data_IF_964608587690
#
_entry.id   IF_964608587690
#
_cell.length_a   1.000
_cell.length_b   1.000
_cell.length_c   1.000
_cell.angle_alpha   90.00
_cell.angle_beta   90.00
_cell.angle_gamma   90.00
#
_symmetry.space_group_name_H-M   'P 1'
#
loop_
_entity.id
_entity.type
_entity.pdbx_description
1 polymer ?
#
# COMPACT_ATOMS: atom_id res chain seq x y z
N UNK A 1 -12.65 -7.18 29.94
CA UNK A 1 -11.60 -7.73 28.42
C UNK A 1 -11.86 -6.82 27.37
N UNK A 2 -13.13 -6.43 26.89
CA UNK A 2 -14.18 -5.91 26.21
C UNK A 2 -12.94 -4.33 25.38
N UNK A 3 -12.67 -3.76 26.48
CA UNK A 3 -12.07 -2.55 26.83
C UNK A 3 -10.51 -2.36 26.61
N UNK A 4 -10.00 -3.63 26.87
CA UNK A 4 -8.72 -3.55 26.33
C UNK A 4 -8.60 -4.40 25.13
N UNK A 5 -9.46 -4.04 24.01
CA UNK A 5 -9.29 -4.72 22.33
C UNK A 5 -8.66 -3.52 21.68
N UNK A 6 -7.86 -4.09 20.56
CA UNK A 6 -7.81 -2.75 19.66
C UNK A 6 -9.29 -1.70 18.89
N UNK A 7 -10.22 -2.59 19.12
CA UNK A 7 -11.47 -1.81 18.59
C UNK A 7 -12.35 -2.16 19.23
N UNK A 8 -12.83 -1.69 20.72
CA UNK A 8 -13.47 -1.82 21.63
C UNK A 8 -15.26 -1.74 21.66
N UNK A 9 -15.35 -0.78 20.50
CA UNK A 9 -16.72 -0.96 19.96
C UNK A 9 -17.67 -1.97 19.45
N UNK A 10 -16.44 -2.67 18.13
CA UNK A 10 -16.56 -3.55 17.53
C UNK A 10 -16.74 -4.65 18.21
N UNK A 11 -15.62 -5.03 19.22
CA UNK A 11 -16.06 -6.25 19.67
C UNK A 11 -16.83 -6.02 20.70
N UNK A 12 -17.73 -5.18 21.16
CA UNK A 12 -19.12 -5.24 21.77
C UNK A 12 -19.90 -5.60 21.06
N UNK A 13 -20.21 -4.91 19.87
CA UNK A 13 -21.67 -4.77 18.89
C UNK A 13 -21.05 -6.81 18.70
N UNK A 14 -19.82 -7.15 18.46
CA UNK A 14 -19.82 -8.46 17.93
C UNK A 14 -20.39 -9.60 19.21
N UNK A 15 -20.02 -9.28 20.50
CA UNK A 15 -20.34 -9.98 21.52
C UNK A 15 -21.83 -10.20 21.88
N UNK A 16 -22.48 -8.86 21.37
CA UNK A 16 -23.41 -8.55 21.38
C UNK A 16 -24.52 -9.28 20.76
N UNK A 17 -24.18 -9.51 19.14
CA UNK A 17 -24.86 -10.58 18.08
C UNK A 17 -24.65 -11.94 18.41
N UNK A 18 -23.53 -12.23 19.04
CA UNK A 18 -22.90 -13.19 19.58
C UNK A 18 -23.76 -14.29 20.51
N UNK A 19 -23.55 -13.64 21.41
CA UNK A 19 -24.89 -13.44 22.73
C UNK A 19 -26.01 -13.88 22.19
N UNK A 20 -26.93 -13.19 21.80
CA UNK A 20 -28.08 -13.23 20.96
C UNK A 20 -28.54 -14.50 19.95
N UNK A 21 -27.31 -15.21 19.37
CA UNK A 21 -27.26 -15.84 18.46
C UNK A 21 -27.32 -17.53 19.50
N UNK A 22 -26.07 -17.33 20.48
CA UNK A 22 -26.11 -18.47 21.81
C UNK A 22 -27.47 -18.71 22.65
N UNK A 23 -28.34 -17.65 22.76
CA UNK A 23 -29.43 -17.42 23.59
C UNK A 23 -30.80 -18.14 22.73
N UNK A 24 -30.77 -17.95 21.94
CA UNK A 24 -31.73 -18.93 20.48
C UNK A 24 -31.50 -20.31 20.35
N UNK A 25 -33.14 -20.53 20.29
CA UNK A 25 -33.19 -22.48 20.69
C UNK A 25 -32.86 -22.25 18.94
N UNK A 26 -32.60 -21.74 17.87
CA UNK A 26 -32.36 -21.52 16.82
C UNK A 26 -31.54 -20.64 16.21
N UNK A 27 -30.01 -20.95 16.42
CA UNK A 27 -28.78 -20.03 15.72
C UNK A 27 -28.47 -19.48 14.54
N UNK A 28 -29.12 -20.55 13.97
CA UNK A 28 -29.17 -20.53 12.37
C UNK A 28 -30.09 -19.42 11.41
N UNK A 29 -30.96 -19.30 12.45
CA UNK A 29 -32.15 -18.21 12.03
C UNK A 29 -32.01 -17.16 13.01
N UNK A 30 -31.39 -16.80 13.48
CA UNK A 30 -31.02 -15.34 14.40
C UNK A 30 -30.39 -14.39 12.80
N UNK A 31 -31.55 -13.23 13.05
CA UNK A 31 -31.15 -12.22 11.61
C UNK A 31 -29.95 -11.47 12.30
N UNK A 32 -28.55 -11.49 11.68
CA UNK A 32 -27.87 -10.75 12.24
C UNK A 32 -27.63 -9.04 11.35
N UNK A 33 -27.75 -8.13 11.78
CA UNK A 33 -27.12 -6.62 11.34
C UNK A 33 -25.76 -6.11 11.31
N UNK A 34 -24.67 -7.27 11.68
CA UNK A 34 -23.53 -6.64 11.87
C UNK A 34 -22.78 -6.68 10.91
N UNK A 35 -22.56 -5.68 9.79
CA UNK A 35 -21.55 -5.71 8.98
C UNK A 35 -20.19 -6.63 9.42
N UNK A 36 -19.77 -7.87 8.19
CA UNK A 36 -18.58 -8.22 8.79
C UNK A 36 -17.41 -8.06 7.87
N UNK A 37 -16.53 -7.36 7.58
CA UNK A 37 -15.72 -6.87 7.07
C UNK A 37 -14.10 -8.02 6.73
N UNK A 38 -13.75 -7.88 5.49
CA UNK A 38 -12.48 -8.58 5.28
C UNK A 38 -11.51 -7.65 4.57
N UNK A 39 -10.67 -7.77 4.56
CA UNK A 39 -9.26 -6.28 4.89
C UNK A 39 -8.38 -7.06 3.57
N UNK A 40 -8.00 -6.70 2.97
CA UNK A 40 -6.98 -6.83 2.07
C UNK A 40 -5.70 -6.78 2.85
N UNK A 41 -4.87 -8.01 2.63
CA UNK A 41 -3.34 -7.84 3.74
C UNK A 41 -2.39 -7.10 3.56
N UNK A 42 -2.09 -6.59 1.77
CA UNK A 42 -1.42 -5.52 1.75
C UNK A 42 -1.77 -5.17 0.90
N UNK A 43 -2.81 -4.27 0.48
CA UNK A 43 -3.98 -3.89 -0.47
C UNK A 43 -2.82 -3.45 -2.13
N UNK A 44 -1.81 -2.76 -1.85
CA UNK A 44 -0.80 -1.82 -2.67
C UNK A 44 0.27 -2.28 -3.12
N UNK A 45 0.70 -3.51 -2.56
CA UNK A 45 1.64 -4.56 -2.80
C UNK A 45 0.94 -5.96 -3.61
N UNK A 46 -0.23 -6.26 -3.24
CA UNK A 46 -1.09 -6.89 -4.36
C UNK A 46 -1.16 -6.61 -5.65
N UNK A 47 -1.89 -5.30 -5.67
CA UNK A 47 -2.27 -4.59 -6.66
C UNK A 47 -0.83 -5.02 -7.63
N UNK A 48 0.65 -4.61 -6.96
CA UNK A 48 1.84 -4.31 -7.33
C UNK A 48 2.30 -6.07 -8.01
N UNK A 49 1.95 -6.73 -7.29
CA UNK A 49 2.29 -8.13 -7.26
C UNK A 49 1.51 -8.65 -8.58
N UNK A 50 0.31 -8.61 -8.71
CA UNK A 50 -0.48 -8.75 -10.00
C UNK A 50 -0.12 -8.20 -11.48
N UNK A 51 0.39 -6.64 -11.22
CA UNK A 51 0.94 -5.89 -12.17
C UNK A 51 1.99 -6.30 -12.82
N UNK A 52 3.13 -6.86 -12.00
CA UNK A 52 4.50 -7.46 -12.20
C UNK A 52 4.01 -8.67 -12.38
N UNK A 53 3.30 -9.70 -12.27
CA UNK A 53 3.50 -10.95 -12.22
C UNK A 53 4.28 -12.02 -11.71
N UNK A 54 5.19 -11.68 -10.56
CA UNK A 54 5.96 -11.89 -9.91
C UNK A 54 5.30 -12.90 -8.51
N UNK A 55 5.61 -14.11 -8.91
CA UNK A 55 5.02 -15.26 -8.42
C UNK A 55 6.05 -15.70 -6.40
N UNK A 56 6.63 -15.17 -6.47
CA UNK A 56 7.14 -15.11 -5.00
C UNK A 56 7.11 -13.93 -4.10
N UNK A 57 6.54 -13.00 -4.88
CA UNK A 57 5.97 -11.35 -4.23
C UNK A 57 3.89 -11.86 -4.16
N UNK A 58 3.74 -12.41 -5.37
CA UNK A 58 2.24 -12.78 -5.40
C UNK A 58 2.08 -13.64 -3.93
N UNK A 59 2.93 -14.60 -3.70
CA UNK A 59 2.99 -15.48 -2.14
C UNK A 59 2.90 -14.50 -1.54
N UNK A 60 4.09 -13.71 -1.05
CA UNK A 60 4.75 -12.88 -0.28
C UNK A 60 3.08 -12.07 0.63
N UNK A 61 1.58 -11.92 -0.26
CA UNK A 61 0.96 -10.80 -0.33
C UNK A 61 -0.27 -11.45 -0.43
N UNK A 62 -0.30 -13.21 0.16
CA UNK A 62 -1.79 -14.04 -0.29
C UNK A 62 -2.42 -14.12 -1.65
N UNK A 63 -1.37 -13.95 -2.59
CA UNK A 63 -2.38 -13.68 -3.80
C UNK A 63 -2.54 -15.53 -4.61
N UNK A 64 -1.38 -16.15 -3.57
CA UNK A 64 -1.01 -17.94 -3.86
C UNK A 64 -1.72 -18.20 -2.98
N UNK A 65 -2.44 -19.29 -2.70
CA UNK A 65 -3.13 -20.48 -1.73
C UNK A 65 -2.15 -20.94 -0.61
N UNK A 66 -2.53 -20.51 0.67
CA UNK A 66 -1.71 -21.35 1.59
C UNK A 66 -2.51 -21.73 2.75
N UNK A 67 -1.80 -22.45 3.26
CA UNK A 67 -2.73 -23.59 4.47
C UNK A 67 -2.85 -22.13 5.77
N UNK A 68 -1.62 -21.46 5.34
CA UNK A 68 -1.58 -20.15 6.69
C UNK A 68 -1.79 -18.73 5.82
N UNK A 69 -2.26 -17.58 6.40
CA UNK A 69 -1.60 -16.53 5.94
C UNK A 69 -0.13 -16.25 6.12
N UNK A 70 0.28 -15.94 4.85
CA UNK A 70 1.44 -14.98 4.57
C UNK A 70 1.80 -14.28 5.40
N UNK A 71 2.57 -13.25 6.57
CA UNK A 71 2.87 -12.00 7.03
C UNK A 71 4.22 -11.24 6.15
N UNK A 72 3.81 -10.88 5.62
CA UNK A 72 4.98 -10.05 4.60
C UNK A 72 5.88 -9.36 5.82
N UNK A 73 4.98 -8.23 6.44
CA UNK A 73 5.93 -7.63 7.58
C UNK A 73 6.45 -8.31 8.67
N UNK A 74 6.52 -9.35 8.72
CA UNK A 74 7.01 -10.61 9.89
C UNK A 74 8.44 -11.12 8.89
N UNK A 75 8.22 -11.30 7.36
CA UNK A 75 9.00 -11.88 6.53
C UNK A 75 10.02 -10.46 6.42
N UNK A 76 10.08 -9.09 6.36
CA UNK A 76 10.37 -8.49 5.93
C UNK A 76 10.92 -7.83 7.05
N UNK A 77 10.73 -8.24 8.27
CA UNK A 77 11.56 -7.63 9.75
C UNK A 77 12.67 -8.75 10.11
N UNK A 78 12.23 -10.24 9.33
CA UNK A 78 13.10 -11.41 9.78
C UNK A 78 14.48 -10.85 8.63
N UNK A 79 14.46 -10.13 7.23
CA UNK A 79 15.27 -10.15 6.33
C UNK A 79 15.79 -8.68 7.00
N UNK A 80 15.42 -8.01 7.73
CA UNK A 80 15.84 -6.62 8.14
C UNK A 80 16.83 -7.13 9.38
N UNK A 81 16.26 -7.71 10.26
CA UNK A 81 17.36 -8.74 11.30
C UNK A 81 18.12 -9.47 10.83
N UNK A 82 18.42 -9.87 9.34
CA UNK A 82 19.65 -10.80 9.37
C UNK A 82 20.34 -10.09 8.56
N UNK A 83 20.09 -9.01 7.98
CA UNK A 83 21.14 -7.88 7.26
C UNK A 83 21.67 -7.30 8.44
N UNK A 84 20.72 -6.71 9.42
CA UNK A 84 21.22 -6.24 10.87
C UNK A 84 22.49 -6.71 11.42
N UNK A 85 21.95 -8.42 11.33
CA UNK A 85 22.73 -9.04 12.37
C UNK A 85 24.53 -9.07 11.63
N UNK A 86 24.48 -9.65 9.90
CA UNK A 86 25.32 -9.58 9.03
C UNK A 86 26.22 -8.04 9.37
N UNK A 87 25.70 -7.19 9.63
CA UNK A 87 26.61 -5.47 9.36
C UNK A 87 26.90 -5.27 11.23
N UNK A 88 26.20 -6.00 12.26
CA UNK A 88 27.17 -6.07 13.66
C UNK A 88 28.21 -6.67 13.51
N UNK A 89 28.21 -7.53 12.69
CA UNK A 89 29.55 -8.45 12.74
C UNK A 89 30.80 -7.61 12.12
N UNK A 90 30.38 -6.58 11.37
CA UNK A 90 31.78 -5.94 10.43
C UNK A 90 32.58 -4.77 11.46
N UNK A 91 34.13 -5.00 11.18
CA UNK A 91 34.40 -4.37 12.01
C UNK A 91 34.04 -2.64 11.94
N UNK A 92 34.03 -2.00 13.01
CA UNK A 92 33.30 -0.40 13.16
C UNK A 92 34.18 0.45 12.62
N UNK A 93 35.87 0.19 12.78
CA UNK A 93 36.29 1.41 12.01
C UNK A 93 36.25 1.53 10.76
N UNK A 94 35.88 0.35 9.82
CA UNK A 94 35.89 0.26 8.34
C UNK A 94 33.86 0.75 7.98
N UNK A 95 33.10 -0.10 8.83
CA UNK A 95 31.85 0.25 8.81
C UNK A 95 31.38 0.95 9.92
N UNK A 96 30.80 2.17 9.79
CA UNK A 96 30.58 2.88 11.23
C UNK A 96 29.22 2.32 11.81
N UNK A 97 28.03 1.30 10.31
CA UNK A 97 26.81 1.13 11.12
C UNK A 97 26.78 0.36 11.95
N UNK A 98 28.09 -0.64 11.61
CA UNK A 98 28.52 -1.49 12.64
C UNK A 98 27.89 -1.59 14.41
N UNK A 99 28.18 -0.19 14.76
CA UNK A 99 27.80 -0.14 15.82
C UNK A 99 26.20 0.18 16.46
N UNK A 100 25.33 0.74 15.11
CA UNK A 100 23.83 0.94 14.80
C UNK A 100 23.51 -0.45 14.97
N UNK A 101 23.81 -0.84 14.19
CA UNK A 101 23.53 -2.52 14.04
C UNK A 101 23.37 -3.49 14.90
N UNK A 102 24.46 -3.24 15.78
CA UNK A 102 24.67 -4.03 17.22
C UNK A 102 23.52 -2.99 18.42
N UNK A 103 23.09 -1.93 18.11
CA UNK A 103 22.12 -1.73 19.06
C UNK A 103 20.92 -1.76 19.03
N UNK A 104 20.33 -1.89 17.39
CA UNK A 104 18.79 -2.18 16.66
C UNK A 104 18.73 -3.70 16.64
N UNK A 105 19.73 -4.21 16.26
CA UNK A 105 19.34 -5.48 16.30
C UNK A 105 18.29 -6.55 16.80
N UNK A 106 18.15 -6.15 18.36
CA UNK A 106 17.48 -6.86 19.65
C UNK A 106 16.28 -5.78 19.31
N UNK A 107 15.74 -4.92 18.98
CA UNK A 107 14.69 -4.08 18.27
C UNK A 107 13.76 -4.35 17.32
N UNK A 108 14.71 -4.76 16.86
CA UNK A 108 13.95 -5.43 14.79
C UNK A 108 12.71 -6.65 15.03
N UNK A 109 11.49 -5.61 14.62
CA UNK A 109 10.72 -6.60 14.99
C UNK A 109 9.23 -6.05 14.05
N UNK A 110 8.21 -6.90 13.66
CA UNK A 110 7.01 -6.23 12.78
C UNK A 110 6.19 -4.88 13.28
N UNK A 111 6.57 -4.67 14.08
CA UNK A 111 5.79 -3.41 14.88
C UNK A 111 6.64 -2.26 14.65
N UNK A 112 8.03 -2.35 14.16
CA UNK A 112 8.60 -1.46 13.46
C UNK A 112 8.48 -1.25 12.23
N UNK A 113 8.23 -2.44 11.08
CA UNK A 113 9.16 -2.31 9.72
C UNK A 113 7.19 -1.79 9.35
N UNK A 114 6.37 -2.05 10.07
CA UNK A 114 4.84 -2.59 9.60
C UNK A 114 4.29 -1.15 8.82
N UNK A 115 4.69 -0.14 9.48
CA UNK A 115 4.20 1.25 9.29
C UNK A 115 5.12 1.79 7.47
N UNK A 116 6.06 1.71 7.92
CA UNK A 116 7.28 1.66 6.53
C UNK A 116 6.95 0.93 5.46
N UNK A 117 7.02 -0.60 5.61
CA UNK A 117 6.44 -0.83 4.58
C UNK A 117 5.01 -0.92 4.16
N UNK A 118 4.24 -0.53 4.85
CA UNK A 118 2.93 -0.31 4.27
C UNK A 118 2.64 0.59 3.76
N UNK A 119 3.57 1.72 4.01
CA UNK A 119 3.27 2.99 3.16
C UNK A 119 4.34 3.64 2.16
N UNK A 120 5.20 2.44 2.30
CA UNK A 120 6.60 2.55 0.84
C UNK A 120 6.13 2.56 -0.42
N UNK A 121 4.94 1.69 -0.64
CA UNK A 121 3.88 1.35 -2.17
C UNK A 121 3.57 2.40 -2.09
N UNK A 122 2.93 3.49 -1.16
CA UNK A 122 2.14 4.72 -1.71
C UNK A 122 3.20 5.90 -1.74
N UNK A 123 4.14 5.62 -2.18
CA UNK A 123 5.58 6.60 -2.59
C UNK A 123 5.94 7.51 -1.42
N UNK A 124 5.76 6.72 -0.04
CA UNK A 124 6.47 7.35 0.84
C UNK A 124 7.93 7.68 0.60
N UNK A 125 8.35 8.51 0.57
CA UNK A 125 10.02 9.03 0.72
C UNK A 125 10.88 8.31 1.75
N UNK A 126 12.81 7.99 1.74
CA UNK A 126 13.39 7.78 2.43
C UNK A 126 12.97 8.52 3.99
N UNK A 127 12.64 9.96 3.60
CA UNK A 127 12.21 10.60 4.99
C UNK A 127 11.25 10.34 5.40
N UNK A 128 10.00 9.93 5.02
CA UNK A 128 8.77 9.94 5.57
C UNK A 128 8.84 8.61 6.68
N UNK A 129 9.88 7.64 5.70
CA UNK A 129 10.12 5.92 6.49
C UNK A 129 10.99 6.39 7.10
N UNK A 130 12.45 7.14 7.56
CA UNK A 130 12.67 7.76 9.02
C UNK A 130 12.30 8.10 9.90
N UNK A 131 11.43 8.78 9.65
CA UNK A 131 10.28 9.74 10.82
C UNK A 131 9.24 8.40 11.39
N UNK A 132 9.03 7.45 10.73
CA UNK A 132 7.90 6.48 10.87
C UNK A 132 8.66 5.71 11.85
N UNK A 133 9.90 5.15 11.38
CA UNK A 133 10.55 4.03 12.14
C UNK A 133 11.52 4.83 13.43
N UNK A 134 11.43 6.28 13.22
CA UNK A 134 12.22 7.28 14.80
C UNK A 134 11.05 6.80 15.50
N UNK A 135 9.64 7.40 15.24
CA UNK A 135 8.74 7.63 16.00
C UNK A 135 8.49 5.76 16.76
N UNK A 136 8.65 4.86 16.24
CA UNK A 136 8.70 3.24 17.06
C UNK A 136 9.89 3.66 17.84
N UNK A 137 11.18 3.71 17.40
CA UNK A 137 11.94 3.51 18.32
C UNK A 137 12.05 4.62 19.41
N UNK A 138 10.89 5.68 19.32
CA UNK A 138 10.58 6.58 20.53
C UNK A 138 9.68 6.02 21.33
N UNK A 139 9.02 5.24 21.12
CA UNK A 139 8.05 4.96 21.52
C UNK A 139 8.51 3.49 22.64
N UNK A 140 8.99 2.82 22.37
CA UNK A 140 10.35 1.64 23.15
C UNK A 140 10.91 2.61 23.82
N UNK A 141 11.18 3.65 24.19
CA UNK A 141 12.39 4.17 25.07
C UNK A 141 13.79 3.69 25.06
N UNK A 142 14.51 2.82 24.30
CA UNK A 142 15.33 2.74 24.41
C UNK A 142 16.94 3.53 24.04
N UNK A 143 16.42 4.37 23.25
CA UNK A 143 17.56 4.96 22.69
C UNK A 143 16.90 6.40 23.64
N UNK A 144 17.57 6.91 24.07
CA UNK A 144 17.86 8.46 25.19
C UNK A 144 18.16 10.01 24.09
N UNK A 145 19.21 9.50 23.23
CA UNK A 145 19.98 10.44 22.59
C UNK A 145 19.21 10.74 21.56
N UNK A 146 19.19 12.02 21.01
CA UNK A 146 18.40 12.20 19.76
C UNK A 146 19.61 12.22 18.80
N UNK A 147 20.68 12.25 18.82
CA UNK A 147 21.47 12.08 17.96
C UNK A 147 21.56 10.91 17.27
N UNK A 148 21.86 10.19 18.42
CA UNK A 148 21.75 8.52 18.29
C UNK A 148 20.69 7.54 17.31
N UNK A 149 19.46 8.34 18.00
CA UNK A 149 18.28 8.25 17.42
C UNK A 149 18.04 8.16 16.39
N UNK A 150 18.44 9.60 15.85
CA UNK A 150 18.26 10.00 14.30
C UNK A 150 19.45 9.00 13.50
N UNK A 151 20.45 8.76 14.17
CA UNK A 151 21.32 7.92 12.91
C UNK A 151 20.64 6.81 12.88
N UNK A 152 20.18 6.03 13.97
CA UNK A 152 19.36 4.51 13.89
C UNK A 152 18.43 4.15 13.55
N UNK A 153 17.57 5.51 13.04
CA UNK A 153 16.62 5.49 12.32
C UNK A 153 16.64 5.69 10.88
N UNK A 154 18.00 6.43 10.46
CA UNK A 154 18.11 6.70 9.47
C UNK A 154 18.83 5.41 8.89
N UNK A 155 19.59 4.76 10.02
CA UNK A 155 19.98 3.72 9.06
C UNK A 155 19.01 2.30 9.36
N UNK A 156 18.12 1.67 9.92
CA UNK A 156 17.13 1.15 9.88
C UNK A 156 16.11 1.04 8.78
N UNK A 157 15.62 2.86 8.43
CA UNK A 157 15.05 3.37 7.26
C UNK A 157 15.71 2.71 6.46
N UNK A 158 16.74 2.69 5.81
CA UNK A 158 17.58 1.92 4.89
C UNK A 158 17.61 0.58 4.62
N UNK A 159 17.92 0.05 5.39
CA UNK A 159 18.08 -1.70 5.79
C UNK A 159 16.82 -1.90 5.33
N UNK A 160 15.23 -1.55 5.98
CA UNK A 160 14.06 -1.54 5.53
C UNK A 160 13.67 -1.28 4.41
N UNK A 161 14.12 -0.36 3.58
CA UNK A 161 13.75 -0.13 2.90
C UNK A 161 14.74 -1.24 0.99
N UNK A 162 15.58 -1.02 1.94
CA UNK A 162 16.24 -2.34 0.69
C UNK A 162 16.04 -3.88 1.17
N UNK A 163 15.52 -4.77 2.46
CA UNK A 163 14.63 -5.53 2.10
C UNK A 163 13.60 -5.37 1.78
N UNK A 164 13.09 -4.26 1.50
CA UNK A 164 11.51 -4.35 0.41
C UNK A 164 11.96 -4.52 -0.67
N UNK A 165 12.76 -3.86 -0.82
CA UNK A 165 12.94 -3.85 -2.30
C UNK A 165 13.95 -5.26 -2.93
N UNK A 166 14.46 -5.99 -2.33
CA UNK A 166 14.94 -7.30 -2.86
C UNK A 166 13.66 -8.23 -2.31
N UNK A 167 12.87 -8.20 -1.48
CA UNK A 167 11.37 -8.91 -2.12
C UNK A 167 10.62 -8.65 -3.12
N UNK A 168 10.24 -7.31 -3.04
CA UNK A 168 9.21 -6.37 -4.39
C UNK A 168 10.33 -5.73 -5.21
N UNK A 169 11.32 -7.09 -6.45
CA UNK A 169 11.66 -6.16 -6.84
C UNK A 169 11.02 -5.25 -7.91
N UNK A 170 9.75 -6.55 -8.39
CA UNK A 170 9.18 -6.45 -9.90
C UNK A 170 8.25 -5.54 -9.32
N UNK A 171 7.46 -5.22 -8.67
CA UNK A 171 6.70 -3.83 -7.68
C UNK A 171 7.76 -2.83 -7.87
N UNK A 172 9.02 -2.19 -7.53
CA UNK A 172 9.89 -1.56 -7.78
C UNK A 172 10.46 -1.33 -9.10
N UNK A 173 10.54 -2.12 -10.24
CA UNK A 173 10.43 -1.99 -11.32
C UNK A 173 9.11 -1.22 -11.56
N UNK A 174 7.91 -1.72 -11.29
CA UNK A 174 6.75 -1.38 -12.11
C UNK A 174 6.40 0.32 -11.79
N UNK A 175 6.84 0.63 -10.29
CA UNK A 175 7.02 1.86 -9.56
C UNK A 175 7.77 2.57 -10.21
N UNK A 176 9.21 2.52 -10.25
CA UNK A 176 10.34 3.09 -11.15
C UNK A 176 9.63 3.43 -12.73
N UNK A 177 9.80 2.52 -13.35
CA UNK A 177 9.17 3.19 -14.79
C UNK A 177 7.49 3.94 -14.86
N UNK A 178 6.54 3.65 -14.30
CA UNK A 178 5.28 4.66 -13.67
C UNK A 178 6.16 6.22 -13.60
N UNK A 179 7.17 6.56 -12.57
CA UNK A 179 7.66 7.49 -11.98
C UNK A 179 8.45 7.95 -13.31
N UNK A 180 9.27 7.61 -13.57
CA UNK A 180 9.89 7.76 -15.19
C UNK A 180 9.05 8.20 -16.37
N UNK A 181 7.76 7.26 -16.54
CA UNK A 181 6.50 8.09 -17.66
C UNK A 181 5.82 9.42 -17.06
N UNK A 182 5.81 9.29 -16.08
CA UNK A 182 5.65 10.71 -15.23
C UNK A 182 6.40 11.87 -15.58
N UNK A 183 7.73 11.39 -15.35
CA UNK A 183 8.82 12.18 -15.10
C UNK A 183 8.65 13.00 -17.11
N UNK A 184 8.40 12.12 -18.02
CA UNK A 184 8.72 12.68 -19.36
C UNK A 184 7.85 13.72 -19.68
N UNK A 185 6.56 13.03 -19.04
CA UNK A 185 5.27 14.25 -19.46
C UNK A 185 5.29 15.62 -18.90
N UNK A 186 6.01 15.40 -17.63
CA UNK A 186 6.05 16.72 -16.75
C UNK A 186 7.23 17.40 -17.26
N UNK A 187 8.19 17.04 -17.91
CA UNK A 187 9.11 17.99 -18.62
C UNK A 187 8.35 18.47 -19.36
N UNK A 188 7.81 18.36 -20.06
CA UNK A 188 7.20 19.31 -21.12
C UNK A 188 5.76 19.92 -20.11
N UNK A 189 6.28 20.49 -18.89
CA UNK A 189 5.25 21.06 -18.33
C UNK A 189 3.23 20.74 -18.74
N UNK A 190 3.31 19.42 -18.87
CA UNK A 190 2.03 18.75 -19.07
C UNK A 190 1.93 17.86 -17.75
N UNK A 191 0.34 18.03 -16.82
CA UNK A 191 -0.05 16.89 -15.58
C UNK A 191 -0.34 15.70 -16.41
N UNK A 192 0.39 14.37 -15.16
CA UNK A 192 0.26 13.84 -15.87
C UNK A 192 -1.05 12.93 -15.63
N UNK A 193 -1.92 12.21 -16.47
CA UNK A 193 -3.11 11.64 -16.73
C UNK A 193 -3.33 10.62 -16.99
N UNK A 194 -3.86 9.46 -16.76
CA UNK A 194 -4.51 8.60 -17.40
C UNK A 194 -6.25 8.25 -17.19
N UNK A 195 -6.77 6.87 -17.66
CA UNK A 195 -8.08 6.38 -17.31
C UNK A 195 -8.13 5.12 -16.58
N UNK A 196 -8.78 5.43 -15.48
CA UNK A 196 -9.11 3.79 -14.89
C UNK A 196 -9.66 2.86 -15.48
N UNK A 197 -9.77 1.46 -15.57
CA UNK A 197 -10.15 0.58 -16.31
C UNK A 197 -11.70 1.06 -16.47
N UNK A 198 -12.22 1.34 -15.87
CA UNK A 198 -13.55 1.99 -15.20
C UNK A 198 -14.42 3.55 -16.39
N UNK A 199 -13.27 3.41 -16.91
CA UNK A 199 -13.31 4.93 -17.93
C UNK A 199 -13.61 6.24 -17.00
N UNK A 200 -13.12 6.02 -15.65
CA UNK A 200 -12.48 7.39 -14.99
C UNK A 200 -11.37 8.08 -15.23
N UNK A 201 -11.68 9.24 -16.00
CA UNK A 201 -10.49 9.94 -15.94
C UNK A 201 -9.87 10.77 -14.92
N UNK A 202 -8.68 10.57 -14.52
CA UNK A 202 -7.70 11.10 -13.50
C UNK A 202 -6.36 11.73 -14.17
N UNK A 203 -6.67 12.91 -13.03
CA UNK A 203 -5.38 13.92 -13.88
C UNK A 203 -4.37 14.27 -12.31
N UNK A 204 -3.11 14.37 -12.53
CA UNK A 204 -2.41 15.02 -10.94
C UNK A 204 -2.40 16.42 -10.78
N UNK A 205 -2.72 17.15 -10.08
CA UNK A 205 -3.10 18.86 -10.30
C UNK A 205 -1.74 19.32 -9.33
N UNK A 206 -0.23 18.41 -9.51
CA UNK A 206 0.78 18.88 -9.34
C UNK A 206 1.40 20.54 -9.63
N UNK A 207 0.97 21.30 -9.35
CA UNK A 207 1.27 22.84 -10.03
C UNK A 207 3.14 23.27 -8.86
N UNK A 208 3.74 24.01 -8.72
CA UNK A 208 4.40 25.01 -8.31
C UNK A 208 3.70 25.63 -7.63
N UNK A 209 3.66 25.87 -6.24
CA UNK A 209 2.75 26.91 -5.41
C UNK A 209 4.00 28.54 -6.04
N UNK A 210 2.67 29.69 -5.75
CA UNK A 210 3.62 30.80 -5.81
C UNK A 210 2.63 31.74 -4.69
N UNK A 211 4.02 32.12 -3.80
CA UNK A 211 3.42 33.01 -2.62
C UNK A 211 2.99 34.28 -3.01
N UNK A 212 1.68 34.36 -2.94
CA UNK A 212 1.14 35.57 -2.83
C UNK A 212 1.08 36.51 -1.78
N UNK A 213 1.51 37.92 -1.18
CA UNK A 213 1.24 38.63 -0.15
C UNK A 213 0.20 39.91 0.00
N UNK A 214 -0.62 39.55 1.21
CA UNK A 214 -1.82 40.50 1.06
C UNK A 214 -1.31 41.68 1.92
N UNK A 215 -0.87 42.98 1.96
CA UNK A 215 -0.30 43.81 2.96
C UNK A 215 -1.94 44.25 3.10
N UNK A 216 -2.24 44.15 4.45
CA UNK A 216 -3.36 44.84 4.75
C UNK A 216 -2.74 46.30 6.03
N UNK A 217 -3.63 46.93 6.40
CA UNK A 217 -3.24 48.13 7.46
C UNK A 217 -2.86 47.44 8.85
N UNK A 218 -3.02 46.10 9.16
CA UNK A 218 -3.54 45.96 10.69
C UNK A 218 -2.03 44.75 10.51
N UNK A 219 -1.85 43.98 9.35
CA UNK A 219 -0.46 42.28 8.99
C UNK A 219 -0.48 42.50 7.60
N UNK A 220 0.39 41.63 7.58
CA UNK A 220 0.77 41.38 6.00
C UNK A 220 0.62 39.51 6.12
N UNK A 221 -0.31 39.18 5.53
CA UNK A 221 -0.95 37.74 5.09
C UNK A 221 0.02 37.22 3.56
N UNK A 222 0.66 35.52 4.14
CA UNK A 222 1.20 34.97 2.79
C UNK A 222 0.44 34.08 2.97
N UNK A 223 0.13 33.91 1.48
CA UNK A 223 -0.77 33.10 1.10
C UNK A 223 -0.35 32.04 -0.08
N UNK A 224 -0.79 31.05 -0.17
CA UNK A 224 -0.14 30.06 -1.59
C UNK A 224 -1.31 29.79 -2.51
N UNK A 225 -0.50 30.27 -4.08
CA UNK A 225 -1.68 30.19 -4.82
C UNK A 225 -0.86 29.30 -6.02
N UNK A 226 -1.64 28.22 -6.22
CA UNK A 226 -1.63 27.41 -7.51
C UNK A 226 -0.91 28.66 -8.77
N UNK A 227 0.09 27.87 -9.12
CA UNK A 227 0.97 28.54 -10.20
C UNK A 227 0.87 27.55 -11.21
N UNK A 228 1.28 27.72 -12.85
CA UNK A 228 1.13 27.64 -13.82
C UNK A 228 2.30 26.48 -14.37
N UNK A 229 3.24 26.39 -13.81
CA UNK A 229 3.92 25.51 -13.67
C UNK A 229 3.85 24.16 -13.01
N UNK A 230 3.91 23.13 -13.93
CA UNK A 230 4.01 21.80 -13.40
C UNK A 230 5.34 21.53 -12.13
N UNK A 231 5.03 20.65 -10.94
CA UNK A 231 6.07 20.10 -10.20
C UNK A 231 6.74 19.13 -10.73
N UNK A 232 7.39 18.95 -11.46
CA UNK A 232 8.40 17.21 -12.36
C UNK A 232 8.68 16.46 -10.61
N UNK A 233 9.16 16.92 -9.71
CA UNK A 233 9.46 16.11 -8.67
C UNK A 233 8.12 15.25 -7.85
N UNK A 234 7.23 15.94 -8.00
CA UNK A 234 5.94 15.63 -6.77
C UNK A 234 4.57 14.75 -7.74
N UNK A 235 4.77 14.95 -9.66
CA UNK A 235 4.06 14.14 -10.69
C UNK A 235 4.77 13.00 -10.61
N UNK A 236 6.10 12.94 -10.87
CA UNK A 236 6.77 11.67 -10.42
C UNK A 236 6.98 10.94 -9.15
N UNK A 237 7.21 11.06 -8.42
CA UNK A 237 6.83 10.63 -7.03
C UNK A 237 5.63 10.44 -6.49
N UNK A 238 4.44 10.86 -6.86
CA UNK A 238 3.18 10.93 -6.27
C UNK A 238 2.31 9.88 -7.37
N UNK A 239 2.73 9.94 -9.13
CA UNK A 239 1.95 8.99 -9.68
C UNK A 239 1.90 7.58 -9.75
N UNK A 240 2.97 6.80 -9.07
CA UNK A 240 2.93 5.29 -8.81
C UNK A 240 2.44 5.06 -7.54
N UNK A 241 1.47 5.85 -6.51
CA UNK A 241 0.92 5.70 -5.43
C UNK A 241 -0.20 5.72 -5.86
N UNK A 242 -0.77 7.15 -6.38
CA UNK A 242 -2.33 7.48 -7.06
C UNK A 242 -2.35 6.45 -8.42
N UNK A 243 -1.87 6.01 -8.96
CA UNK A 243 -2.01 4.85 -10.17
C UNK A 243 -2.51 3.62 -9.45
N UNK A 244 -2.03 3.16 -8.27
CA UNK A 244 -2.08 2.15 -7.76
C UNK A 244 -3.38 1.84 -6.81
N UNK A 245 -3.69 3.81 -6.50
CA UNK A 245 -4.59 3.86 -5.64
C UNK A 245 -6.17 3.99 -6.58
N UNK A 246 -5.92 4.28 -7.86
CA UNK A 246 -7.13 4.20 -8.82
C UNK A 246 -7.89 2.65 -9.10
N UNK A 247 -6.44 2.10 -8.95
CA UNK A 247 -6.62 0.33 -9.86
C UNK A 247 -7.45 -0.23 -8.22
N UNK A 248 -7.14 0.04 -6.81
CA UNK A 248 -7.88 -0.49 -5.86
C UNK A 248 -9.27 0.29 -5.72
N UNK A 249 -9.63 1.13 -6.05
CA UNK A 249 -10.70 2.00 -6.10
C UNK A 249 -11.59 1.45 -7.75
N UNK A 250 -10.76 1.17 -8.37
CA UNK A 250 -11.26 0.32 -9.45
C UNK A 250 -11.98 -1.06 -9.16
N UNK A 251 -11.23 -2.33 -8.65
CA UNK A 251 -11.46 -3.22 -8.09
C UNK A 251 -12.94 -3.21 -7.16
N UNK A 252 -12.63 -2.36 -6.18
CA UNK A 252 -13.68 -1.68 -5.00
C UNK A 252 -14.61 -1.45 -5.81
N UNK A 253 -14.84 -1.09 -6.99
CA UNK A 253 -16.77 0.12 -7.30
C UNK A 253 -16.96 -1.87 -8.33
N UNK A 254 -15.47 -2.45 -9.06
CA UNK A 254 -15.76 -3.72 -9.75
C UNK A 254 -16.95 -4.57 -8.84
N UNK A 255 -15.86 -5.13 -7.38
CA UNK A 255 -16.60 -5.58 -6.78
C UNK A 255 -18.29 -5.44 -5.89
N UNK A 256 -18.30 -4.07 -5.46
CA UNK A 256 -19.76 -3.30 -5.35
C UNK A 256 -20.52 -3.87 -6.07
N UNK A 257 -20.43 -3.36 -7.51
CA UNK A 257 -21.57 -3.38 -8.47
C UNK A 257 -21.74 -5.19 -8.09
N UNK A 258 -20.65 -5.97 -8.95
CA UNK A 258 -20.98 -7.34 -8.89
C UNK A 258 -21.84 -7.77 -7.58
N UNK A 259 -21.33 -7.42 -6.59
CA UNK A 259 -22.12 -7.99 -4.82
C UNK A 259 -23.51 -7.55 -5.25
N UNK A 260 -23.90 -6.28 -5.48
CA UNK A 260 -25.18 -5.88 -5.74
C UNK A 260 -26.32 -6.45 -6.92
N UNK A 261 -25.83 -6.80 -7.76
CA UNK A 261 -25.92 -7.54 -9.43
C UNK A 261 -25.93 -8.98 -8.51
N UNK A 262 -25.58 -9.28 -7.59
CA UNK A 262 -26.31 -11.20 -6.43
C UNK A 262 -27.07 -10.61 -5.86
N UNK A 263 -27.35 -9.48 -5.12
CA UNK A 263 -28.32 -9.40 -4.10
C UNK A 263 -27.55 -9.14 -3.10
N UNK A 264 -26.28 -9.00 -2.67
CA UNK A 264 -25.75 -8.62 -1.23
C UNK A 264 -25.64 -6.98 -1.67
N UNK A 265 -25.95 -6.97 -0.13
CA UNK A 265 -25.05 -5.23 0.84
C UNK A 265 -23.59 -5.20 0.69
N UNK A 266 -23.38 -4.19 0.26
CA UNK A 266 -21.97 -3.96 0.22
C UNK A 266 -21.56 -2.70 1.08
N UNK A 267 -20.49 -2.41 1.65
CA UNK A 267 -20.07 -1.30 2.04
C UNK A 267 -18.64 -1.44 2.13
N UNK A 268 -17.82 -0.38 1.94
CA UNK A 268 -16.47 -0.73 1.76
C UNK A 268 -15.76 0.84 1.91
N UNK A 269 -14.29 0.27 2.76
CA UNK A 269 -14.03 1.53 2.96
C UNK A 269 -12.23 1.63 2.68
N UNK A 270 -11.96 1.95 1.41
CA UNK A 270 -10.70 1.51 0.51
C UNK A 270 -10.80 0.10 0.50
N UNK A 271 -9.80 -0.95 0.95
CA UNK A 271 -9.29 -1.80 0.97
C UNK A 271 -9.98 -2.74 2.08
N UNK A 272 -10.77 -3.08 2.50
CA UNK A 272 -11.61 -3.42 3.19
C UNK A 272 -13.23 -3.60 2.88
N UNK A 273 -13.30 -4.84 2.85
CA UNK A 273 -14.78 -4.89 1.85
C UNK A 273 -15.93 -5.55 2.99
N UNK A 274 -17.08 -4.80 3.24
CA UNK A 274 -18.09 -5.34 3.95
C UNK A 274 -19.66 -6.13 3.56
N UNK A 275 -20.16 -7.11 4.09
CA UNK A 275 -21.51 -7.35 3.42
C UNK A 275 -21.87 -8.07 5.20
N UNK A 276 -23.34 -8.15 4.87
CA UNK A 276 -23.49 -9.41 6.02
C UNK A 276 -22.71 -10.66 6.37
N UNK A 277 -23.03 -11.02 7.55
CA UNK A 277 -22.34 -12.57 8.00
C UNK A 277 -22.46 -13.65 7.23
N UNK A 278 -24.32 -13.88 6.21
CA UNK A 278 -24.91 -14.88 5.52
C UNK A 278 -23.61 -14.82 4.33
N UNK A 279 -23.56 -13.65 3.87
CA UNK A 279 -23.20 -13.08 2.16
C UNK A 279 -21.41 -13.31 1.73
N UNK A 280 -20.24 -13.32 3.26
CA UNK A 280 -19.38 -13.15 2.78
C UNK A 280 -18.89 -14.34 2.07
N UNK A 281 -19.09 -15.72 2.34
CA UNK A 281 -18.17 -16.74 1.16
C UNK A 281 -19.21 -16.00 -0.15
N UNK A 282 -20.06 -15.76 -0.39
CA UNK A 282 -20.16 -15.06 -2.10
C UNK A 282 -19.53 -13.94 -1.81
N UNK A 283 -19.04 -13.08 -1.31
CA UNK A 283 -18.20 -11.81 -1.47
C UNK A 283 -17.07 -12.20 -1.65
N UNK A 284 -16.38 -12.70 -1.13
CA UNK A 284 -15.04 -13.35 -1.17
C UNK A 284 -14.70 -14.06 -2.50
N UNK A 285 -15.96 -14.93 -2.62
CA UNK A 285 -16.09 -15.49 -4.41
C UNK A 285 -15.78 -14.06 -5.63
N UNK A 286 -16.88 -13.15 -5.42
CA UNK A 286 -17.02 -12.29 -6.22
C UNK A 286 -15.71 -11.25 -6.36
N UNK A 287 -15.07 -10.95 -5.25
CA UNK A 287 -13.70 -9.87 -4.73
C UNK A 287 -12.51 -10.48 -6.08
N UNK A 288 -12.42 -12.14 -5.49
CA UNK A 288 -11.39 -12.64 -6.33
C UNK A 288 -11.72 -12.61 -8.09
N UNK A 289 -12.68 -13.14 -7.91
CA UNK A 289 -13.09 -13.06 -9.54
C UNK A 289 -12.99 -11.81 -10.32
N UNK A 290 -13.31 -10.83 -10.02
CA UNK A 290 -13.44 -9.44 -10.20
C UNK A 290 -11.85 -8.53 -10.19
N UNK A 291 -10.90 -9.24 -8.87
CA UNK A 291 -9.77 -8.72 -8.84
C UNK A 291 -8.93 -10.10 -10.59
N UNK A 292 -9.47 -11.01 -11.33
CA UNK A 292 -8.49 -11.36 -11.84
C UNK A 292 -9.04 -10.93 -13.09
N UNK A 293 -10.20 -10.46 -13.28
CA UNK A 293 -10.83 -10.35 -14.30
C UNK A 293 -10.13 -8.58 -14.09
N UNK A 294 -10.07 -7.95 -13.98
CA UNK A 294 -9.16 -6.50 -13.61
C UNK A 294 -7.88 -6.46 -14.05
N UNK A 295 -6.91 -7.55 -13.54
CA UNK A 295 -5.75 -7.85 -14.17
C UNK A 295 -5.12 -8.76 -15.17
N UNK A 296 -6.64 -9.31 -15.86
CA UNK A 296 -6.27 -9.81 -16.99
C UNK A 296 -6.63 -8.73 -18.14
N UNK A 297 -6.82 -7.26 -17.92
CA UNK A 297 -6.85 -6.40 -19.23
C UNK A 297 -4.90 -6.18 -18.83
N UNK A 298 -4.50 -5.74 -20.21
CA UNK A 298 -2.89 -5.21 -20.16
C UNK A 298 -3.11 -4.13 -19.85
N UNK A 299 -3.27 -3.93 -18.64
CA UNK A 299 -3.19 -2.14 -18.24
C UNK A 299 -1.76 -1.41 -18.36
N UNK A 300 -1.04 -1.91 -18.08
CA UNK A 300 0.68 -1.18 -17.86
C UNK A 300 0.96 -0.94 -19.93
N UNK A 301 0.03 -1.84 -20.88
CA UNK A 301 0.09 -1.60 -21.97
C UNK A 301 -0.69 -0.58 -23.02
N UNK A 302 -2.06 -0.46 -21.99
CA UNK A 302 -3.06 0.18 -22.34
C UNK A 302 -2.65 1.67 -21.95
N UNK A 303 -1.88 1.80 -21.13
CA UNK A 303 -1.18 3.13 -20.40
C UNK A 303 -0.14 3.76 -21.53
N UNK A 304 0.66 2.83 -21.74
CA UNK A 304 1.40 3.19 -22.18
C UNK A 304 1.35 3.66 -24.05
N UNK A 305 0.43 2.96 -24.65
CA UNK A 305 -0.32 3.26 -25.45
C UNK A 305 -1.63 4.78 -25.47
N UNK A 306 -1.71 4.71 -24.22
CA UNK A 306 -2.10 5.90 -23.92
C UNK A 306 -1.39 7.16 -24.06
N UNK A 307 -0.35 6.87 -23.65
CA UNK A 307 0.69 8.21 -23.62
C UNK A 307 1.08 8.47 -24.86
N UNK A 308 1.73 7.34 -25.73
CA UNK A 308 1.93 7.63 -26.69
C UNK A 308 1.05 8.32 -27.95
N UNK A 309 0.13 7.86 -27.77
CA UNK A 309 -1.19 8.26 -28.59
C UNK A 309 -1.16 10.06 -28.22
N UNK A 310 -1.46 10.21 -26.92
CA UNK A 310 -1.16 11.37 -26.55
C UNK A 310 -0.36 12.73 -26.76
N UNK A 311 0.98 12.29 -26.39
CA UNK A 311 2.03 12.73 -26.65
C UNK A 311 3.23 12.08 -27.93
N UNK A 312 2.57 11.85 -28.89
CA UNK A 312 3.68 11.54 -30.15
C UNK A 312 4.68 11.89 -30.53
N UNK A 313 5.29 12.79 -29.82
CA UNK A 313 6.79 13.94 -29.64
C UNK A 313 7.17 12.82 -28.56
N UNK A 314 6.65 12.46 -27.62
CA UNK A 314 8.11 11.64 -26.28
C UNK A 314 8.28 10.32 -26.52
N UNK A 315 9.63 10.08 -25.85
CA UNK A 315 9.58 8.86 -26.21
C UNK A 315 9.73 7.88 -24.45
N UNK A 316 8.69 7.08 -24.55
CA UNK A 316 8.51 6.28 -23.32
C UNK A 316 9.20 4.90 -22.62
N UNK A 317 9.94 4.92 -21.49
CA UNK A 317 10.63 4.00 -21.63
C UNK A 317 9.50 2.43 -21.48
N UNK A 318 10.38 1.26 -22.14
CA UNK A 318 9.65 0.14 -22.54
C UNK A 318 9.14 -0.50 -20.89
N UNK A 319 8.47 -1.26 -21.39
CA UNK A 319 7.56 -2.05 -20.17
C UNK A 319 8.45 -2.82 -19.38
N UNK A 320 8.41 -2.80 -18.51
CA UNK A 320 8.79 -3.54 -16.82
C UNK A 320 8.85 -4.74 -17.40
N UNK A 321 9.73 -5.84 -17.32
CA UNK A 321 9.40 -7.58 -17.69
C UNK A 321 8.70 -7.93 -16.48
N UNK A 322 7.50 -8.70 -16.79
CA UNK A 322 6.76 -9.27 -15.94
C UNK A 322 7.23 -10.68 -16.00
N UNK A 323 6.69 -11.53 -14.87
CA UNK A 323 6.87 -13.00 -14.47
C UNK A 323 5.68 -13.42 -14.63
N UNK A 324 5.69 -14.79 -14.44
CA UNK A 324 4.78 -16.13 -15.17
C UNK A 324 4.05 -16.27 -14.20
N UNK A 325 3.81 -15.72 -12.91
CA UNK A 325 2.33 -16.07 -12.12
C UNK A 325 0.68 -15.85 -12.72
N UNK A 326 0.23 -16.96 -12.51
CA UNK A 326 -0.75 -17.27 -13.35
C UNK A 326 -2.32 -16.53 -11.83
N UNK A 327 -2.61 -15.60 -12.70
CA UNK A 327 -3.84 -14.67 -11.81
C UNK A 327 -4.90 -15.61 -11.24
N UNK A 328 -5.28 -16.67 -11.98
CA UNK A 328 -6.30 -17.86 -11.48
C UNK A 328 -5.84 -18.10 -10.39
N UNK A 329 -4.61 -18.34 -9.74
CA UNK A 329 -4.08 -18.76 -8.27
C UNK A 329 -4.66 -18.03 -6.79
N UNK A 330 -5.49 -17.04 -7.15
CA UNK A 330 -6.01 -15.76 -6.91
C UNK A 330 -7.03 -16.42 -6.05
N UNK A 331 -8.25 -16.75 -7.18
CA UNK A 331 -9.18 -18.04 -7.02
C UNK A 331 -9.28 -18.56 -5.97
N UNK A 332 -8.04 -19.09 -5.73
CA UNK A 332 -8.19 -20.50 -4.49
C UNK A 332 -7.30 -19.67 -3.61
N UNK A 333 -7.04 -18.23 -3.29
CA UNK A 333 -6.66 -17.51 -2.15
C UNK A 333 -7.75 -17.50 -0.77
N UNK A 334 -7.72 -18.39 0.17
CA UNK A 334 -9.14 -17.71 1.04
C UNK A 334 -8.48 -16.59 2.06
N UNK A 335 -6.37 -16.32 1.93
CA UNK A 335 -6.35 -15.47 2.93
C UNK A 335 -6.34 -14.12 1.94
N UNK A 336 -6.34 -13.53 1.13
CA UNK A 336 -6.11 -12.60 -0.15
C UNK A 336 -7.11 -11.14 0.54
N UNK A 337 -7.73 -11.87 0.73
CA UNK A 337 -8.93 -10.88 2.03
C UNK A 337 -9.66 -11.79 3.09
N UNK A 338 -9.00 -11.53 4.08
CA UNK A 338 -9.74 -11.88 5.31
C UNK A 338 -9.83 -11.17 6.66
#
# INVERSE_FOLDING_TARGET
MVANSRRPFSVFSSLYQFIETLKSSSPHTVISHLPVHQDGSCNGLQHYAALGRDTLEAAAVNLVAGEKPSDVYSEIAARVHDIMQRDSEKDSTTYPNALLAKLLIGQVNRKLVKQTVMTSVYGVTFIGAREQIKRRLLEKGHITDDQLLFSASCYAARVTLEALGEIFEAARGTMCWLGDCAKVIASENQPVRWTTPLGLPVVQPYFKTKRHIIKTSLQVLALQREGSMVEVKKQRTAFPPNFVHSLDGTHMMMTAIACRDAGLRFAGVHDSFWTHACDIDKMNQILREKFVELYSIPILENLLESFETTYPGLEFPPLPKRGDFDLNEVLKSPYFFN
#
